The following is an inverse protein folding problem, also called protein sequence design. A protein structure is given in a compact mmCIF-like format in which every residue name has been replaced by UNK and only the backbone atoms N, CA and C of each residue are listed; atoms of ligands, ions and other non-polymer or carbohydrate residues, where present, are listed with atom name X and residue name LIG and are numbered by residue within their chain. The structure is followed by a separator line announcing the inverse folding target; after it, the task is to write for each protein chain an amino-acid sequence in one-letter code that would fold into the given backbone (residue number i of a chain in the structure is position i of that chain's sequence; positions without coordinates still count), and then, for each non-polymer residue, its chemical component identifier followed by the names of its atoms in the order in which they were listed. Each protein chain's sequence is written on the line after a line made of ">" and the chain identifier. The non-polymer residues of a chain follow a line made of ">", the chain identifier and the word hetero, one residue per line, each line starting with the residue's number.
data_IF_726910768817
#
_entry.id   IF_726910768817
#
_cell.length_a   1.000
_cell.length_b   1.000
_cell.length_c   1.000
_cell.angle_alpha   90.00
_cell.angle_beta   90.00
_cell.angle_gamma   90.00
#
_symmetry.space_group_name_H-M   'P 1'
#
loop_
_entity.id
_entity.type
_entity.pdbx_description
1 polymer ?
#
# COMPACT_ATOMS: atom_id res chain seq x y z
N UNK A 1 -5.67 -3.73 -2.03
CA UNK A 1 -5.23 -3.24 -3.58
C UNK A 1 -4.34 -4.64 -4.38
N UNK A 2 -5.31 -4.84 -5.02
CA UNK A 2 -4.36 -6.05 -5.84
C UNK A 2 -3.80 -5.79 -7.22
N UNK A 3 -2.81 -6.40 -8.08
CA UNK A 3 -2.72 -6.38 -9.35
C UNK A 3 -3.74 -6.55 -10.52
N UNK A 4 -4.00 -6.11 -11.47
CA UNK A 4 -4.44 -6.59 -12.73
C UNK A 4 -3.81 -5.88 -13.84
N UNK A 5 -3.51 -7.09 -14.57
CA UNK A 5 -2.24 -6.84 -15.49
C UNK A 5 -1.15 -5.64 -15.50
N UNK A 6 -0.99 -4.18 -15.61
CA UNK A 6 -0.15 -3.38 -15.22
C UNK A 6 -0.80 -2.17 -14.49
N UNK A 7 -2.07 -2.44 -13.64
CA UNK A 7 -2.77 -1.50 -13.01
C UNK A 7 -2.75 -2.15 -11.52
N UNK A 8 -2.78 -1.46 -10.22
CA UNK A 8 -3.29 -1.80 -9.35
C UNK A 8 -4.64 -1.50 -8.78
N UNK A 9 -5.50 -2.49 -8.48
CA UNK A 9 -7.21 -2.47 -8.82
C UNK A 9 -7.32 -2.18 -6.90
N UNK A 10 -8.05 -0.95 -6.78
CA UNK A 10 -8.46 -1.46 -5.70
C UNK A 10 -9.56 -2.31 -5.28
N UNK A 11 -9.74 -3.37 -4.87
CA UNK A 11 -10.84 -4.72 -4.71
C UNK A 11 -11.58 -4.31 -3.25
N UNK A 12 -11.26 -4.38 -2.42
CA UNK A 12 -11.95 -3.84 -0.81
C UNK A 12 -11.45 -2.25 -0.46
N UNK A 13 -12.18 -1.47 0.34
CA UNK A 13 -11.93 -0.40 0.89
C UNK A 13 -12.94 0.02 2.05
N UNK A 14 -11.85 0.57 3.27
CA UNK A 14 -12.55 0.74 4.66
C UNK A 14 -12.82 2.41 4.73
N UNK A 15 -14.17 3.01 4.89
CA UNK A 15 -13.70 4.13 5.41
C UNK A 15 -13.85 4.70 6.57
N UNK A 16 -13.24 5.02 7.10
CA UNK A 16 -12.83 5.62 8.86
C UNK A 16 -14.40 6.18 9.42
N UNK A 17 -14.94 5.50 10.35
CA UNK A 17 -16.53 5.28 10.79
C UNK A 17 -16.66 7.37 11.31
N UNK A 18 -15.56 7.60 11.88
CA UNK A 18 -15.46 9.50 12.35
C UNK A 18 -14.46 9.95 11.94
N UNK A 19 -14.32 11.15 11.08
CA UNK A 19 -13.45 12.20 10.86
C UNK A 19 -14.06 13.49 10.53
N UNK A 20 -13.41 14.63 10.25
CA UNK A 20 -14.13 16.04 9.71
C UNK A 20 -13.97 16.07 8.61
N UNK A 21 -13.02 15.18 8.04
CA UNK A 21 -12.55 15.30 6.59
C UNK A 21 -12.06 14.09 6.14
N UNK A 22 -12.44 13.11 5.26
CA UNK A 22 -11.36 12.15 4.61
C UNK A 22 -11.20 12.23 3.02
N UNK A 23 -10.73 11.15 2.70
CA UNK A 23 -10.41 10.85 1.36
C UNK A 23 -10.27 9.52 1.19
N UNK A 24 -11.34 8.87 0.40
CA UNK A 24 -11.22 7.07 0.45
C UNK A 24 -11.28 7.13 -1.98
N UNK A 25 -10.65 6.36 -2.11
CA UNK A 25 -10.43 5.48 -3.25
C UNK A 25 -12.15 4.47 -3.19
N UNK A 26 -12.54 4.71 -4.39
CA UNK A 26 -14.48 3.30 -4.25
C UNK A 26 -13.49 2.02 -5.03
N UNK A 27 -13.89 0.91 -4.45
CA UNK A 27 -13.84 -0.06 -5.20
C UNK A 27 -14.08 0.35 -6.76
N UNK A 28 -12.59 -0.61 -7.50
CA UNK A 28 -12.54 -0.11 -9.05
C UNK A 28 -11.64 0.64 -9.23
N UNK A 29 -11.42 1.74 -8.34
CA UNK A 29 -10.42 2.33 -8.89
C UNK A 29 -9.21 1.97 -9.13
N UNK A 30 -8.29 2.35 -10.51
CA UNK A 30 -7.37 2.02 -10.68
C UNK A 30 -6.28 2.86 -11.13
N UNK A 31 -5.17 2.27 -10.69
CA UNK A 31 -3.57 3.21 -11.41
C UNK A 31 -2.77 2.35 -11.90
N UNK A 32 -1.59 2.94 -12.43
CA UNK A 32 -0.11 2.28 -12.82
C UNK A 32 -0.19 2.03 -11.69
N UNK A 33 0.88 0.54 -11.57
CA UNK A 33 1.52 0.18 -10.37
C UNK A 33 2.75 0.96 -10.25
N UNK A 34 3.25 1.70 -10.89
CA UNK A 34 4.23 2.40 -10.34
C UNK A 34 3.92 4.01 -10.08
N UNK A 35 2.72 4.25 -9.83
CA UNK A 35 2.15 5.31 -9.04
C UNK A 35 1.34 5.12 -7.86
N UNK A 36 2.01 6.15 -6.59
CA UNK A 36 1.33 6.20 -5.65
C UNK A 36 1.60 4.41 -4.93
N UNK A 37 1.96 4.65 -3.17
CA UNK A 37 2.00 3.59 -2.25
C UNK A 37 1.80 2.30 -2.79
N UNK A 38 0.44 1.77 -3.10
CA UNK A 38 -0.08 0.29 -3.00
C UNK A 38 0.56 -0.20 -4.31
N UNK A 39 0.63 0.53 -5.12
CA UNK A 39 1.37 0.11 -6.34
C UNK A 39 2.95 -0.20 -6.21
N UNK A 40 2.87 0.75 -5.58
CA UNK A 40 5.09 0.54 -5.14
C UNK A 40 5.30 -0.36 -4.80
N UNK A 41 4.58 -0.96 -3.44
CA UNK A 41 4.53 -1.70 -2.18
C UNK A 41 4.45 -3.21 -2.70
N UNK A 42 3.62 -3.74 -3.91
CA UNK A 42 3.77 -4.65 -4.66
C UNK A 42 4.89 -4.63 -5.68
N UNK A 43 5.58 -3.59 -6.49
CA UNK A 43 6.38 -3.50 -7.24
C UNK A 43 7.45 -3.86 -6.14
N UNK A 44 7.87 -3.60 -5.04
CA UNK A 44 8.98 -3.55 -3.97
C UNK A 44 8.68 -5.43 -3.55
N UNK A 45 7.89 -5.56 -3.00
CA UNK A 45 7.65 -7.37 -3.21
C UNK A 45 8.47 -8.15 -4.00
N UNK A 46 8.62 -7.58 -5.61
CA UNK A 46 8.49 -8.39 -6.43
C UNK A 46 10.06 -8.32 -6.88
N UNK A 47 10.72 -7.61 -6.45
CA UNK A 47 12.61 -7.39 -6.14
C UNK A 47 12.67 -8.71 -5.19
N UNK A 48 13.70 -8.99 -5.86
CA UNK A 48 14.06 -10.02 -4.97
C UNK A 48 15.26 -9.30 -4.43
N UNK A 49 15.79 -9.55 -2.99
CA UNK A 49 16.78 -9.15 -2.54
C UNK A 49 18.17 -9.64 -3.14
N UNK A 50 18.80 -8.29 -3.93
CA UNK A 50 19.87 -8.51 -4.04
C UNK A 50 21.26 -8.09 -3.00
N UNK A 51 22.15 -8.82 -2.99
CA UNK A 51 22.63 -8.46 -1.81
C UNK A 51 23.82 -7.80 -1.61
N UNK A 52 23.90 -6.97 -2.24
CA UNK A 52 24.40 -5.67 -2.65
C UNK A 52 23.36 -4.38 -2.10
N UNK A 53 21.74 -4.23 -2.19
CA UNK A 53 20.97 -3.50 -2.14
C UNK A 53 19.98 -4.00 -0.56
N UNK A 54 20.33 -5.42 -0.31
CA UNK A 54 19.88 -4.76 1.29
C UNK A 54 20.56 -3.81 2.27
N UNK A 55 20.00 -3.03 1.92
CA UNK A 55 19.31 -1.91 3.07
C UNK A 55 18.41 -3.03 4.53
N UNK A 56 19.01 -3.75 5.00
CA UNK A 56 18.18 -4.39 6.01
C UNK A 56 17.37 -3.31 6.67
N UNK A 57 17.88 -2.38 6.55
CA UNK A 57 16.75 -1.64 7.66
C UNK A 57 15.41 -0.56 6.67
N UNK A 58 15.47 -1.50 4.97
CA UNK A 58 14.75 -0.69 4.48
C UNK A 58 13.23 -0.64 5.10
N UNK A 59 12.23 -0.19 5.32
CA UNK A 59 10.28 -0.02 5.87
C UNK A 59 10.11 -1.56 4.86
N UNK A 60 9.49 -2.24 5.38
CA UNK A 60 8.45 -3.30 4.72
C UNK A 60 7.23 -2.99 4.34
N UNK A 61 7.53 -1.38 4.08
CA UNK A 61 6.17 -0.65 3.57
C UNK A 61 6.67 0.60 2.66
N UNK A 62 6.01 0.83 1.95
CA UNK A 62 6.28 2.48 0.98
C UNK A 62 5.33 3.52 1.65
N UNK A 63 5.65 4.39 1.23
CA UNK A 63 4.98 5.89 1.72
C UNK A 63 5.39 6.80 -0.15
N UNK A 64 4.19 7.82 -0.11
CA UNK A 64 4.19 8.04 -1.48
C UNK A 64 3.46 9.61 -1.04
N UNK A 65 4.07 10.67 -1.88
CA UNK A 65 3.06 11.90 -1.72
C UNK A 65 2.77 12.42 -2.84
N UNK A 66 1.52 13.17 -2.57
CA UNK A 66 0.86 13.94 -4.08
C UNK A 66 1.31 12.97 -5.56
N UNK A 67 1.33 11.65 -5.39
CA UNK A 67 2.00 10.99 -6.61
C UNK A 67 0.11 10.62 -7.38
N UNK A 68 -0.80 10.91 -6.95
CA UNK A 68 -1.96 10.00 -6.98
C UNK A 68 -3.19 10.95 -7.21
N UNK A 69 -3.30 11.91 -5.92
CA UNK A 69 -3.95 13.59 -5.76
C UNK A 69 -3.33 14.59 -5.26
N UNK A 70 -3.11 15.34 -5.41
CA UNK A 70 -2.36 16.40 -5.17
C UNK A 70 -3.35 16.95 -3.65
N UNK A 71 -2.06 16.61 -2.51
CA UNK A 71 -2.49 17.11 -1.42
C UNK A 71 -2.90 15.64 -0.51
N UNK A 72 -2.56 14.24 -1.21
CA UNK A 72 -2.74 13.17 -0.39
C UNK A 72 -1.54 12.64 -0.61
N UNK A 73 -1.26 11.91 0.57
CA UNK A 73 0.34 10.92 1.15
C UNK A 73 -0.77 9.45 1.10
N UNK A 74 -0.37 8.85 0.87
CA UNK A 74 -0.19 7.31 0.94
C UNK A 74 0.69 6.10 1.95
N UNK A 75 0.64 5.63 2.74
CA UNK A 75 1.26 4.57 3.04
C UNK A 75 0.69 3.03 2.46
N UNK A 76 1.43 1.64 2.32
CA UNK A 76 1.07 0.72 1.91
C UNK A 76 2.15 -0.01 2.25
N UNK A 77 1.85 -1.53 2.24
CA UNK A 77 2.63 -2.87 2.76
C UNK A 77 2.15 -3.81 1.47
N UNK A 78 3.35 -4.82 1.17
CA UNK A 78 2.22 -5.58 0.28
C UNK A 78 2.01 -6.83 1.05
N UNK A 79 1.46 -7.64 0.33
CA UNK A 79 0.82 -8.89 0.49
C UNK A 79 2.10 -10.32 0.52
N UNK A 80 2.55 -11.00 1.62
CA UNK A 80 3.47 -11.64 1.30
C UNK A 80 2.95 -13.09 1.87
N UNK A 81 3.81 -14.29 1.32
CA UNK A 81 3.22 -15.26 1.44
C UNK A 81 1.47 -15.89 1.27
N UNK A 82 0.81 -15.46 0.32
CA UNK A 82 -0.57 -15.45 -0.24
C UNK A 82 -0.40 -16.10 -1.59
N UNK A 83 -1.00 -17.55 -1.91
CA UNK A 83 -0.48 -18.11 -3.40
C UNK A 83 -1.51 -17.73 -3.91
N UNK A 84 -1.10 -16.92 -5.42
CA UNK A 84 -2.11 -16.64 -6.28
C UNK A 84 -2.59 -15.33 -5.84
N UNK A 85 -2.42 -14.47 -5.05
CA UNK A 85 -2.35 -13.35 -4.38
C UNK A 85 -1.39 -11.90 -4.50
N UNK A 86 -1.35 -11.49 -5.78
CA UNK A 86 0.32 -10.32 -5.72
C UNK A 86 -1.00 -9.19 -4.97
N UNK A 87 -0.47 -7.91 -4.12
CA UNK A 87 -1.49 -7.11 -3.25
C UNK A 87 -1.16 -6.21 -2.60
N UNK A 88 -1.24 -5.41 -2.07
CA UNK A 88 -1.27 -4.63 -0.71
C UNK A 88 -2.03 -4.68 0.10
N UNK A 89 -2.07 -3.83 1.32
CA UNK A 89 -2.53 -3.40 1.95
C UNK A 89 -2.41 -1.79 2.17
N UNK A 90 -3.47 -0.88 2.02
CA UNK A 90 -2.55 0.78 2.23
C UNK A 90 -3.39 1.17 3.05
N UNK A 91 -3.32 2.69 3.36
CA UNK A 91 -4.09 3.75 3.62
C UNK A 91 -3.65 4.96 3.01
N UNK A 92 -4.63 6.19 2.47
CA UNK A 92 -4.75 7.43 1.61
C UNK A 92 -5.01 8.10 2.69
N UNK A 93 -4.37 9.36 2.90
CA UNK A 93 -4.54 10.29 4.17
C UNK A 93 -4.52 11.86 3.37
N UNK A 94 -5.45 12.62 3.50
CA UNK A 94 -5.05 14.06 3.36
C UNK A 94 -4.47 14.74 4.51
N UNK A 95 -2.87 14.84 4.16
CA UNK A 95 -1.71 15.26 5.12
C UNK A 95 -0.59 15.51 4.16
N UNK A 96 0.31 16.38 4.61
CA UNK A 96 1.42 16.89 3.99
C UNK A 96 2.44 15.87 4.08
N UNK A 97 2.45 14.60 5.02
CA UNK A 97 3.41 13.93 5.58
C UNK A 97 2.84 12.48 5.98
N UNK A 98 3.50 11.12 5.72
CA UNK A 98 2.73 10.23 6.43
C UNK A 98 3.58 10.39 7.85
N UNK A 99 2.39 10.10 9.06
CA UNK A 99 2.90 9.88 10.49
C UNK A 99 4.24 8.53 10.25
N UNK A 100 4.93 8.52 11.13
CA UNK A 100 5.78 7.62 11.63
C UNK A 100 4.96 6.31 11.86
N UNK A 101 3.92 6.32 13.01
CA UNK A 101 3.65 4.83 13.10
C UNK A 101 2.57 4.52 11.82
N UNK A 102 2.30 5.41 11.26
CA UNK A 102 1.11 4.81 9.64
C UNK A 102 1.92 3.36 9.10
N UNK A 103 3.18 3.82 8.59
CA UNK A 103 3.80 2.69 8.20
C UNK A 103 3.83 1.18 8.85
N UNK A 104 4.23 0.84 9.92
CA UNK A 104 4.07 -0.07 10.64
C UNK A 104 3.01 -0.38 11.28
N UNK A 105 1.81 0.19 10.96
CA UNK A 105 0.22 0.01 11.11
C UNK A 105 -0.33 -0.68 10.25
N UNK A 106 -0.07 -0.68 8.59
CA UNK A 106 -0.42 -0.86 7.46
C UNK A 106 0.32 -1.98 7.05
N UNK A 107 1.57 -2.34 7.77
CA UNK A 107 2.57 -3.39 7.52
C UNK A 107 1.85 -4.40 8.42
N UNK A 108 1.25 -4.08 10.00
CA UNK A 108 0.67 -5.06 10.51
C UNK A 108 -0.17 -5.16 9.99
N UNK A 109 -1.95 -4.78 9.33
CA UNK A 109 -2.85 -4.84 8.79
C UNK A 109 -2.30 -5.83 7.54
N UNK A 110 -1.30 -5.82 6.66
CA UNK A 110 -1.27 -6.58 5.80
C UNK A 110 -0.50 -8.01 5.97
N UNK A 111 0.26 -8.23 7.11
CA UNK A 111 0.30 -9.50 7.90
C UNK A 111 -1.09 -10.15 8.37
N UNK A 112 -1.88 -9.21 9.35
CA UNK A 112 -3.07 -9.90 9.49
C UNK A 112 -3.94 -10.04 8.45
N UNK A 113 -3.93 -9.83 7.00
CA UNK A 113 -4.66 -9.98 5.82
C UNK A 113 -4.11 -11.04 5.21
N UNK A 114 -3.16 -11.33 5.17
CA UNK A 114 -2.34 -12.21 4.52
C UNK A 114 -2.56 -13.79 5.25
N UNK A 115 -2.54 -13.75 6.50
CA UNK A 115 -2.98 -14.56 7.62
C UNK A 115 -4.38 -15.33 7.24
N UNK A 116 -5.00 -13.93 6.90
CA UNK A 116 -6.70 -14.75 6.66
C UNK A 116 -6.78 -15.15 5.59
N UNK A 117 -6.15 -14.72 4.49
CA UNK A 117 -6.02 -15.27 3.29
C UNK A 117 -5.40 -16.59 2.95
N UNK A 118 -4.69 -17.35 3.72
CA UNK A 118 -4.13 -18.58 3.58
C UNK A 118 -5.04 -19.50 4.06
#
# INVERSE_FOLDING_TARGET
>A
TLVDGAEALAVAVVEPTWTDYHVAYRAGFRHPLERGAAGKAILSARRQPQPADEDENAPGYTLTHGELEAGACGAAAPLLGVTGVEGSVGVVMLADVVPERVGERVMHAAREVAEALR
#
